data_IF_478971784319
#
_entry.id   IF_478971784319
#
_cell.length_a   1.000
_cell.length_b   1.000
_cell.length_c   1.000
_cell.angle_alpha   90.00
_cell.angle_beta   90.00
_cell.angle_gamma   90.00
#
_symmetry.space_group_name_H-M   'P 1'
#
loop_
_entity.id
_entity.type
_entity.pdbx_description
1 polymer ?
#
# COMPACT_ATOMS: atom_id res chain seq x y z
N UNK A 1 18.16 -38.52 10.48
CA UNK A 1 17.19 -37.55 9.78
C UNK A 1 16.65 -36.63 10.33
N UNK A 2 17.29 -35.50 9.90
CA UNK A 2 16.84 -34.17 10.74
C UNK A 2 15.68 -33.53 9.27
N UNK A 3 14.22 -33.52 9.76
CA UNK A 3 13.23 -33.55 8.33
C UNK A 3 13.68 -31.65 8.55
N UNK A 4 13.58 -31.39 7.59
CA UNK A 4 13.68 -29.90 6.95
C UNK A 4 12.42 -29.33 7.28
N UNK A 5 12.36 -28.49 7.60
CA UNK A 5 10.75 -27.76 8.23
C UNK A 5 10.81 -26.89 6.81
N UNK A 6 10.05 -26.71 5.57
CA UNK A 6 9.56 -26.49 4.62
C UNK A 6 8.92 -25.07 5.41
N UNK A 7 9.21 -23.58 5.62
CA UNK A 7 8.52 -22.40 5.17
C UNK A 7 6.98 -22.96 5.12
N UNK A 8 5.87 -22.77 6.08
CA UNK A 8 4.15 -23.09 5.12
C UNK A 8 4.69 -21.75 4.54
N UNK A 9 4.02 -21.25 4.03
CA UNK A 9 3.20 -20.62 2.80
C UNK A 9 2.34 -20.26 3.48
N UNK A 10 2.05 -19.22 4.14
CA UNK A 10 0.97 -18.51 4.66
C UNK A 10 -0.16 -18.32 3.77
N UNK A 11 -1.25 -18.17 3.86
CA UNK A 11 -2.22 -18.17 2.99
C UNK A 11 -2.06 -16.27 2.71
N UNK A 12 -1.85 -16.26 0.72
CA UNK A 12 -1.36 -14.64 0.90
C UNK A 12 -2.76 -14.32 0.60
N UNK A 13 -3.11 -12.89 1.88
CA UNK A 13 -4.20 -12.42 1.32
C UNK A 13 -4.42 -11.69 0.09
N UNK A 14 -5.54 -11.70 -0.24
CA UNK A 14 -5.99 -11.45 -1.86
C UNK A 14 -5.92 -9.40 -1.65
N UNK A 15 -5.03 -8.97 -1.93
CA UNK A 15 -4.58 -8.15 -1.36
C UNK A 15 -5.68 -6.68 -2.77
N UNK A 16 -5.46 -7.24 -3.97
CA UNK A 16 -6.52 -6.55 -4.55
C UNK A 16 -8.08 -5.99 -4.37
N UNK A 17 -8.48 -6.61 -3.38
CA UNK A 17 -10.08 -6.56 -3.06
C UNK A 17 -9.94 -4.92 -2.39
N UNK A 18 -8.49 -4.94 -1.57
CA UNK A 18 -8.36 -3.85 -0.79
C UNK A 18 -8.33 -2.47 -1.32
N UNK A 19 -7.03 -2.69 -3.12
CA UNK A 19 -6.87 -1.74 -3.27
C UNK A 19 -8.18 -0.98 -4.75
N UNK A 20 -9.02 -2.06 -4.96
CA UNK A 20 -9.79 -1.66 -5.62
C UNK A 20 -11.01 -0.96 -4.31
N UNK A 21 -10.85 -1.51 -3.17
CA UNK A 21 -11.65 -0.46 -2.35
C UNK A 21 -11.12 1.46 -2.32
N UNK A 22 -9.66 1.32 -2.49
CA UNK A 22 -9.10 2.55 -1.96
C UNK A 22 -9.31 3.42 -3.40
N UNK A 23 -9.25 2.26 -4.51
CA UNK A 23 -9.92 3.13 -5.79
C UNK A 23 -10.90 3.95 -5.77
N UNK A 24 -12.04 3.04 -4.75
CA UNK A 24 -13.23 3.94 -4.77
C UNK A 24 -13.24 5.29 -4.20
N UNK A 25 -12.75 5.64 -3.60
CA UNK A 25 -12.10 6.51 -3.15
C UNK A 25 -11.63 7.66 -3.89
N UNK A 26 -10.18 7.20 -4.13
CA UNK A 26 -8.95 7.84 -4.73
C UNK A 26 -8.84 7.60 -6.12
N UNK A 27 -8.25 8.49 -6.47
CA UNK A 27 -7.34 7.94 -7.96
C UNK A 27 -5.90 8.03 -7.40
N UNK A 28 -4.59 7.18 -7.98
CA UNK A 28 -3.68 7.81 -8.57
C UNK A 28 -3.73 9.04 -8.95
N UNK A 29 -2.52 10.16 -8.35
CA UNK A 29 -1.55 11.10 -8.86
C UNK A 29 -0.95 10.93 -9.22
N UNK A 30 -0.64 11.68 -10.23
CA UNK A 30 0.66 11.42 -11.11
C UNK A 30 2.07 12.34 -10.79
N UNK A 31 1.37 13.90 -9.97
CA UNK A 31 2.15 14.40 -9.70
C UNK A 31 2.07 14.82 -8.16
N UNK A 32 3.09 15.62 -7.37
CA UNK A 32 2.88 16.13 -6.04
C UNK A 32 1.20 17.05 -6.26
N UNK A 33 1.29 18.24 -7.01
CA UNK A 33 0.36 19.32 -7.09
C UNK A 33 -0.89 18.58 -7.18
N UNK A 34 -1.25 17.63 -8.00
CA UNK A 34 -2.59 16.97 -8.01
C UNK A 34 -2.76 16.09 -6.90
N UNK A 35 -1.52 15.67 -5.74
CA UNK A 35 -2.32 14.63 -4.80
C UNK A 35 -2.89 15.76 -3.83
N UNK A 36 -3.73 15.03 -3.28
CA UNK A 36 -4.54 15.49 -2.08
C UNK A 36 -3.94 15.04 -0.92
N UNK A 37 -3.36 13.96 -1.08
CA UNK A 37 -3.39 13.13 0.24
C UNK A 37 -1.78 12.42 0.22
N UNK A 38 -0.93 11.90 0.88
CA UNK A 38 -0.24 11.55 0.88
C UNK A 38 0.02 10.58 2.08
N UNK A 39 0.37 9.50 2.04
CA UNK A 39 0.10 8.46 2.60
C UNK A 39 1.24 7.44 2.73
N UNK A 40 1.91 6.76 3.97
CA UNK A 40 2.75 6.03 3.50
C UNK A 40 2.23 4.53 3.59
N UNK A 41 3.20 3.38 2.85
CA UNK A 41 2.60 2.27 2.98
C UNK A 41 2.65 1.38 4.22
N UNK A 42 3.04 1.90 5.24
CA UNK A 42 2.21 1.45 6.54
C UNK A 42 0.85 1.98 6.88
N UNK A 43 0.93 3.38 6.78
CA UNK A 43 -0.57 4.04 6.71
C UNK A 43 -1.53 3.12 6.06
N UNK A 44 -1.49 2.28 4.64
CA UNK A 44 -1.64 1.91 3.95
C UNK A 44 -2.36 0.26 4.35
N UNK A 45 -1.58 -0.41 4.97
CA UNK A 45 -1.38 -1.78 5.40
C UNK A 45 -1.81 -1.49 7.14
N UNK A 46 -2.15 -0.11 7.65
CA UNK A 46 -3.00 -0.20 8.63
C UNK A 46 -4.39 -0.28 8.63
N UNK A 47 -4.34 1.09 7.60
CA UNK A 47 -6.19 1.10 6.94
C UNK A 47 -6.81 -0.28 6.55
N UNK A 48 -5.66 -1.28 6.00
CA UNK A 48 -6.12 -2.63 5.10
C UNK A 48 -6.39 -3.17 6.74
N UNK A 49 -5.96 -3.43 7.45
CA UNK A 49 -6.14 -4.03 9.23
C UNK A 49 -7.31 -3.43 9.37
N UNK A 50 -7.60 -2.53 9.74
CA UNK A 50 -8.87 -1.67 10.37
C UNK A 50 -10.28 -1.92 9.51
N UNK A 51 -10.47 -2.80 8.44
CA UNK A 51 -10.54 -2.94 7.98
C UNK A 51 -11.21 -4.84 7.57
N UNK A 52 -10.13 -5.37 7.45
CA UNK A 52 -10.04 -6.98 7.93
C UNK A 52 -8.61 -6.99 8.67
N UNK A 53 -8.81 -6.86 10.46
CA UNK A 53 -8.15 -7.31 11.42
C UNK A 53 -7.22 -8.85 11.35
N UNK A 54 -7.70 -10.09 10.39
CA UNK A 54 -7.34 -11.25 10.13
C UNK A 54 -6.68 -11.01 8.69
N UNK A 55 -6.29 -9.79 7.91
CA UNK A 55 -5.61 -10.21 6.43
C UNK A 55 -3.90 -9.99 7.30
N UNK A 56 -3.43 -10.88 6.41
CA UNK A 56 -2.04 -11.29 6.46
C UNK A 56 -1.15 -10.82 5.25
N UNK A 57 -1.14 -9.00 5.58
CA UNK A 57 -0.59 -8.25 4.34
C UNK A 57 0.79 -7.91 4.93
N UNK A 58 2.00 -7.93 4.10
CA UNK A 58 2.88 -7.31 4.38
C UNK A 58 3.04 -6.11 3.15
N UNK A 59 4.00 -5.28 3.83
CA UNK A 59 4.48 -3.83 3.65
C UNK A 59 5.01 -3.91 1.73
N UNK A 60 5.68 -5.19 1.48
CA UNK A 60 6.12 -5.18 -0.15
C UNK A 60 4.92 -5.54 -0.37
N UNK A 61 4.04 -6.41 -0.19
CA UNK A 61 2.80 -6.37 -0.98
C UNK A 61 1.77 -5.39 -1.16
N UNK A 62 1.81 -4.84 -0.09
CA UNK A 62 0.95 -3.22 -0.44
C UNK A 62 1.88 -2.23 -1.59
N UNK A 63 3.06 -2.16 -1.27
CA UNK A 63 3.89 -1.25 -1.91
C UNK A 63 4.00 -1.97 -3.57
N UNK A 64 3.99 -2.89 -3.89
CA UNK A 64 3.52 -3.99 -5.29
C UNK A 64 2.32 -3.55 -5.99
N UNK A 65 1.32 -3.95 -4.95
CA UNK A 65 -0.22 -4.15 -5.40
C UNK A 65 -0.83 -2.39 -6.05
N UNK A 66 -0.15 -1.66 -4.80
CA UNK A 66 -0.40 -0.15 -5.25
C UNK A 66 0.32 0.76 -6.32
N UNK A 67 1.11 -0.12 -6.66
CA UNK A 67 2.31 0.57 -7.93
C UNK A 67 1.37 0.15 -9.32
N UNK A 68 0.85 -1.77 -8.97
CA UNK A 68 0.17 -2.10 -10.21
C UNK A 68 -0.53 -1.31 -10.54
N UNK A 69 -1.69 -0.60 -9.29
CA UNK A 69 -2.78 0.08 -9.60
C UNK A 69 -2.76 1.13 -10.16
N UNK A 70 -1.57 1.84 -10.37
CA UNK A 70 -1.14 2.77 -10.82
C UNK A 70 -0.88 3.84 -9.85
N UNK A 71 -0.82 3.68 -8.56
CA UNK A 71 -0.54 4.60 -7.76
C UNK A 71 1.25 5.31 -7.74
N UNK A 72 1.70 6.69 -7.58
CA UNK A 72 3.13 6.72 -7.80
C UNK A 72 3.62 7.38 -6.34
N UNK A 73 5.08 7.14 -5.90
CA UNK A 73 5.53 6.79 -5.07
C UNK A 73 6.53 8.10 -4.66
N UNK A 74 6.80 9.21 -3.85
CA UNK A 74 7.69 10.37 -4.69
C UNK A 74 8.00 10.81 -3.22
N UNK A 75 9.04 11.15 -2.91
CA UNK A 75 9.80 12.37 -1.81
C UNK A 75 8.64 13.60 -1.84
N UNK A 76 7.72 13.57 -0.74
CA UNK A 76 6.67 14.37 -0.60
C UNK A 76 7.60 15.89 -0.92
N UNK A 77 6.92 16.78 -1.88
CA UNK A 77 7.46 18.95 -1.42
C UNK A 77 7.38 19.08 0.15
N UNK A 78 8.73 19.95 0.32
CA UNK A 78 8.27 20.44 1.59
C UNK A 78 8.89 19.34 2.49
N UNK A 79 9.45 18.49 2.53
CA UNK A 79 10.04 17.72 3.44
C UNK A 79 11.23 18.03 3.79
N UNK A 80 11.80 18.10 5.13
CA UNK A 80 12.81 18.81 5.54
C UNK A 80 14.12 17.29 5.49
N UNK A 81 13.36 15.91 5.19
CA UNK A 81 14.15 15.31 4.84
C UNK A 81 13.94 14.26 3.47
N UNK A 82 14.73 12.85 3.63
CA UNK A 82 13.83 11.97 2.40
C UNK A 82 12.45 11.08 3.00
N UNK A 83 11.06 11.63 3.05
CA UNK A 83 9.95 11.10 2.90
C UNK A 83 8.98 10.59 1.74
N UNK A 84 9.55 9.08 1.57
CA UNK A 84 8.79 8.76 0.25
C UNK A 84 7.36 8.87 0.52
N UNK A 85 6.43 9.16 0.18
CA UNK A 85 5.00 8.80 0.04
C UNK A 85 4.44 8.41 -0.86
N UNK A 86 2.76 7.71 -0.95
CA UNK A 86 2.11 7.45 -1.97
C UNK A 86 1.10 8.89 -1.98
N UNK A 87 1.04 9.12 -3.64
CA UNK A 87 0.43 10.46 -3.88
C UNK A 87 -1.24 9.56 -4.60
N UNK A 88 -2.49 10.67 -3.73
CA UNK A 88 -3.93 10.21 -3.72
C UNK A 88 -4.46 11.37 -4.10
N UNK A 89 -5.12 10.86 -4.88
CA UNK A 89 -6.13 12.43 -5.18
C UNK A 89 -7.60 11.79 -4.86
N UNK A 90 -8.22 12.79 -4.29
CA UNK A 90 -9.93 12.47 -3.95
C UNK A 90 -10.18 13.02 -5.48
N UNK A 91 -11.60 11.74 -6.03
CA UNK A 91 -12.46 11.78 -6.42
C UNK A 91 -12.80 13.13 -6.91
#
# INVERSE_FOLDING_TARGET
MSKKKEPQEQPITDISVYVAALQMTYRPASTPAEATHFFSTEEVVQAIKEIDSSAKVSPIQVFEALRQAGFDFCNRPGSQGLSFKWMFRER
#
